data_IF_640366291836
#
_entry.id   IF_640366291836
#
_cell.length_a   1.000
_cell.length_b   1.000
_cell.length_c   1.000
_cell.angle_alpha   90.00
_cell.angle_beta   90.00
_cell.angle_gamma   90.00
#
_symmetry.space_group_name_H-M   'P 1'
#
loop_
_entity.id
_entity.type
_entity.pdbx_description
1 polymer ?
#
# COMPACT_ATOMS: atom_id res chain seq x y z
N UNK A 1 2.97 6.81 -26.12
CA UNK A 1 3.08 6.43 -24.66
C UNK A 1 3.21 4.75 -24.62
N UNK A 2 2.19 4.36 -25.64
CA UNK A 2 1.94 3.14 -25.96
C UNK A 2 3.26 1.95 -25.96
N UNK A 3 4.07 2.70 -26.64
CA UNK A 3 5.64 2.12 -26.97
C UNK A 3 6.65 1.91 -25.53
N UNK A 4 6.53 2.92 -25.00
CA UNK A 4 7.45 2.84 -23.68
C UNK A 4 6.65 2.31 -22.98
N UNK A 5 5.47 1.87 -22.48
CA UNK A 5 4.82 1.22 -21.97
C UNK A 5 4.97 -0.75 -22.22
N UNK A 6 5.09 -0.94 -23.43
CA UNK A 6 5.17 -2.50 -23.64
C UNK A 6 6.87 -2.70 -23.76
N UNK A 7 7.67 -1.17 -23.93
CA UNK A 7 8.82 -1.74 -23.61
C UNK A 7 9.23 -1.92 -22.08
N UNK A 8 8.53 -1.15 -21.08
CA UNK A 8 8.95 -1.38 -19.75
C UNK A 8 8.25 -2.90 -19.73
N UNK A 9 6.75 -3.53 -19.93
CA UNK A 9 6.51 -4.44 -19.74
C UNK A 9 7.17 -5.75 -19.82
N UNK A 10 8.11 -5.85 -21.43
CA UNK A 10 8.67 -6.53 -21.59
C UNK A 10 10.08 -6.75 -20.77
N UNK A 11 10.38 -5.72 -20.21
CA UNK A 11 11.71 -5.53 -19.74
C UNK A 11 11.36 -6.25 -17.56
N UNK A 12 10.34 -6.11 -17.49
CA UNK A 12 10.30 -6.43 -16.38
C UNK A 12 9.77 -7.77 -16.51
N UNK A 13 8.87 -8.25 -17.35
CA UNK A 13 8.80 -9.73 -17.54
C UNK A 13 9.97 -10.56 -18.10
N UNK A 14 10.89 -10.66 -18.50
CA UNK A 14 12.38 -10.63 -18.86
C UNK A 14 12.67 -10.99 -17.38
N UNK A 15 12.50 -9.66 -16.50
CA UNK A 15 13.76 -9.93 -15.57
C UNK A 15 12.62 -10.45 -14.21
N UNK A 16 11.91 -10.30 -14.36
CA UNK A 16 10.96 -10.94 -13.07
C UNK A 16 10.17 -12.89 -13.33
N UNK A 17 10.20 -12.75 -14.40
CA UNK A 17 9.76 -14.17 -15.15
C UNK A 17 8.41 -14.42 -15.22
N UNK A 18 7.87 -13.44 -15.24
CA UNK A 18 6.27 -12.73 -14.81
C UNK A 18 5.96 -12.54 -16.37
N UNK A 19 4.86 -13.55 -16.76
CA UNK A 19 4.16 -13.77 -17.95
C UNK A 19 4.00 -12.34 -18.77
N UNK A 20 3.93 -11.76 -19.73
CA UNK A 20 3.97 -10.13 -20.24
C UNK A 20 2.03 -10.02 -20.01
N UNK A 21 1.42 -11.22 -20.02
CA UNK A 21 -0.20 -11.35 -20.02
C UNK A 21 -0.37 -10.86 -18.95
N UNK A 22 0.32 -10.86 -17.62
CA UNK A 22 -0.48 -10.69 -16.66
C UNK A 22 0.39 -9.41 -15.79
N UNK A 23 0.49 -8.81 -16.82
CA UNK A 23 0.90 -6.87 -16.93
C UNK A 23 -0.68 -6.27 -17.49
N UNK A 24 -1.23 -5.00 -17.07
CA UNK A 24 -1.96 -4.25 -17.82
C UNK A 24 -1.57 -2.81 -17.41
N UNK A 25 -2.39 -1.90 -18.01
CA UNK A 25 -2.10 -0.31 -18.13
C UNK A 25 -3.40 0.04 -17.36
N UNK A 26 -3.36 1.36 -17.28
CA UNK A 26 -4.41 1.92 -16.47
C UNK A 26 -4.16 3.54 -16.63
N UNK A 27 -4.98 4.13 -16.26
CA UNK A 27 -4.75 5.61 -15.93
C UNK A 27 -5.32 6.07 -17.42
N UNK A 28 -4.34 7.57 -17.40
CA UNK A 28 -4.35 8.33 -18.59
C UNK A 28 -4.24 7.42 -20.07
N UNK A 29 -3.38 6.13 -19.88
CA UNK A 29 -3.06 5.33 -21.53
C UNK A 29 -4.56 4.42 -21.88
N UNK A 30 -4.82 4.16 -20.93
CA UNK A 30 -6.28 3.68 -20.80
C UNK A 30 -7.20 4.50 -21.37
N UNK A 31 -7.57 5.11 -21.00
CA UNK A 31 -8.57 5.94 -21.13
C UNK A 31 -8.10 7.10 -22.78
N UNK A 32 -6.94 6.85 -23.07
CA UNK A 32 -6.71 7.85 -24.96
C UNK A 32 -6.54 8.94 -24.01
N UNK A 33 -6.25 9.64 -22.87
CA UNK A 33 -6.43 11.00 -22.25
C UNK A 33 -4.49 11.45 -22.02
N UNK A 34 -4.19 10.51 -22.70
CA UNK A 34 -2.42 10.66 -22.32
C UNK A 34 -1.95 11.59 -23.12
N UNK A 35 -0.92 12.50 -22.54
CA UNK A 35 -0.33 13.17 -23.05
C UNK A 35 1.47 13.38 -22.80
N UNK A 36 2.52 12.72 -24.07
CA UNK A 36 3.60 12.48 -23.91
C UNK A 36 4.35 12.99 -23.68
N UNK A 37 4.01 14.42 -23.04
CA UNK A 37 4.78 15.70 -22.51
C UNK A 37 5.14 15.38 -20.93
N UNK A 38 3.72 14.38 -20.36
CA UNK A 38 4.00 14.94 -18.95
C UNK A 38 2.87 13.43 -18.02
N UNK A 39 2.21 12.79 -19.01
CA UNK A 39 1.79 11.77 -18.35
C UNK A 39 3.07 10.49 -18.07
N UNK A 40 2.43 10.49 -17.05
CA UNK A 40 3.15 8.50 -16.21
C UNK A 40 2.26 7.47 -17.06
N UNK A 41 3.13 6.47 -16.94
CA UNK A 41 2.75 5.24 -17.08
C UNK A 41 2.25 4.51 -16.21
N UNK A 42 0.80 4.15 -15.99
CA UNK A 42 0.21 3.50 -14.97
C UNK A 42 -0.04 1.70 -15.34
N UNK A 43 1.12 0.81 -14.76
CA UNK A 43 1.12 -0.55 -14.69
C UNK A 43 0.06 -1.27 -13.78
N UNK A 44 -0.68 -2.34 -14.27
CA UNK A 44 -1.39 -3.22 -13.38
C UNK A 44 0.14 -4.65 -13.42
N UNK A 45 -0.12 -5.29 -12.44
CA UNK A 45 0.69 -6.42 -11.72
C UNK A 45 -0.54 -7.54 -11.44
N UNK A 46 -0.94 -8.35 -12.32
CA UNK A 46 -2.07 -9.61 -11.68
C UNK A 46 -1.31 -10.54 -10.92
N UNK A 47 -2.03 -10.72 -9.60
CA UNK A 47 -2.02 -11.65 -9.20
C UNK A 47 -0.74 -11.17 -7.97
N UNK A 48 -0.65 -12.20 -6.70
CA UNK A 48 0.01 -11.79 -5.10
C UNK A 48 1.44 -12.28 -5.72
N UNK A 49 1.79 -13.81 -6.24
CA UNK A 49 2.78 -14.13 -6.47
C UNK A 49 3.77 -12.71 -7.81
N UNK A 50 2.94 -12.88 -8.62
CA UNK A 50 3.77 -11.89 -9.52
C UNK A 50 4.17 -10.74 -9.25
N UNK A 51 2.97 -9.84 -8.17
CA UNK A 51 3.98 -9.23 -7.88
C UNK A 51 4.94 -8.81 -7.08
N UNK A 52 4.96 -9.82 -6.18
CA UNK A 52 5.90 -9.86 -4.98
C UNK A 52 7.26 -10.33 -6.30
N UNK A 53 7.54 -10.63 -7.52
CA UNK A 53 8.84 -11.03 -8.15
C UNK A 53 8.70 -10.23 -8.62
N UNK A 54 7.89 -9.24 -9.24
CA UNK A 54 8.06 -7.92 -9.83
C UNK A 54 8.63 -6.86 -8.86
N UNK A 55 8.44 -7.07 -7.43
CA UNK A 55 8.83 -6.18 -6.45
C UNK A 55 9.82 -6.56 -6.22
N UNK A 56 10.29 -7.76 -5.67
CA UNK A 56 12.09 -8.33 -5.93
C UNK A 56 12.93 -8.01 -6.94
N UNK A 57 12.39 -8.15 -8.04
CA UNK A 57 13.47 -7.41 -9.28
C UNK A 57 13.31 -5.47 -9.47
N UNK A 58 12.55 -4.92 -8.68
CA UNK A 58 12.50 -3.28 -8.82
C UNK A 58 13.76 -3.17 -8.22
N UNK A 59 13.53 -3.88 -6.64
CA UNK A 59 14.77 -3.48 -6.36
C UNK A 59 16.38 -3.39 -6.85
N UNK A 60 16.41 -4.67 -7.37
CA UNK A 60 17.70 -4.91 -8.42
C UNK A 60 17.48 -3.55 -9.41
N UNK A 61 16.73 -3.13 -10.18
CA UNK A 61 16.53 -2.28 -11.34
C UNK A 61 17.05 -1.29 -10.86
N UNK A 62 16.76 -0.78 -9.87
CA UNK A 62 17.08 0.57 -9.01
C UNK A 62 18.62 1.22 -8.83
N UNK A 63 19.12 1.86 -9.96
CA UNK A 63 20.71 1.77 -9.68
C UNK A 63 21.02 1.27 -11.00
N UNK A 64 20.13 0.95 -12.45
CA UNK A 64 20.38 1.14 -13.63
C UNK A 64 20.11 2.30 -14.55
N UNK A 65 20.72 2.19 -15.53
CA UNK A 65 20.70 3.74 -16.51
C UNK A 65 19.24 4.08 -16.44
N UNK A 66 18.67 3.11 -17.03
CA UNK A 66 17.04 3.08 -17.46
C UNK A 66 16.21 3.34 -16.14
N UNK A 67 16.51 2.95 -15.27
CA UNK A 67 15.30 3.51 -13.83
C UNK A 67 15.76 3.82 -12.96
N UNK A 68 15.54 5.21 -12.81
CA UNK A 68 15.99 6.72 -11.74
C UNK A 68 15.15 6.47 -10.63
N UNK A 69 15.14 6.47 -9.40
CA UNK A 69 14.75 6.91 -8.41
C UNK A 69 14.19 8.01 -8.94
N UNK A 70 13.08 9.02 -7.84
CA UNK A 70 12.98 10.19 -7.66
C UNK A 70 14.39 11.23 -6.59
N UNK A 71 14.04 12.41 -7.28
CA UNK A 71 15.04 12.87 -6.69
C UNK A 71 14.63 13.48 -5.03
N UNK A 72 15.81 13.39 -4.37
CA UNK A 72 15.07 13.56 -2.98
C UNK A 72 14.62 15.00 -2.56
N UNK A 73 14.74 15.50 -3.84
CA UNK A 73 14.00 17.48 -3.59
C UNK A 73 12.36 16.98 -4.03
N UNK A 74 12.16 15.90 -4.67
CA UNK A 74 10.84 15.07 -5.24
C UNK A 74 10.09 14.46 -3.79
N UNK A 75 10.87 13.45 -3.34
CA UNK A 75 10.81 12.70 -2.58
C UNK A 75 10.03 13.72 -1.49
N UNK A 76 11.38 14.92 -0.74
CA UNK A 76 10.98 15.60 -0.06
C UNK A 76 9.48 16.11 -0.07
N UNK A 77 9.29 16.78 -1.08
CA UNK A 77 7.98 17.67 -1.19
C UNK A 77 6.89 16.92 -1.35
N UNK A 78 7.19 15.63 -1.86
CA UNK A 78 6.13 14.72 -1.29
C UNK A 78 5.63 14.19 0.15
N UNK A 79 6.91 13.55 1.00
CA UNK A 79 6.53 13.64 2.09
C UNK A 79 5.77 14.05 2.81
N UNK A 80 6.26 15.38 2.80
CA UNK A 80 5.61 16.77 3.26
C UNK A 80 4.39 16.95 3.09
N UNK A 81 4.14 16.82 1.91
CA UNK A 81 2.46 16.93 1.38
C UNK A 81 1.36 15.82 1.84
N UNK A 82 2.34 14.79 2.26
CA UNK A 82 1.49 13.21 2.42
C UNK A 82 1.09 13.60 4.27
N UNK A 83 2.20 14.09 5.49
CA UNK A 83 2.33 14.41 6.34
C UNK A 83 1.36 15.46 6.89
N UNK A 84 0.56 16.26 5.56
CA UNK A 84 -0.62 17.45 6.00
C UNK A 84 -1.29 16.99 5.51
N UNK A 85 -1.31 16.09 4.76
CA UNK A 85 -2.76 15.13 4.08
C UNK A 85 -3.52 14.22 5.27
N UNK A 86 -2.95 14.12 5.67
CA UNK A 86 -2.71 12.27 6.55
C UNK A 86 -2.95 12.65 7.77
N UNK A 87 -2.57 13.91 8.31
CA UNK A 87 -2.52 14.49 9.51
C UNK A 87 -1.17 13.36 10.27
N UNK A 88 0.07 13.11 9.85
CA UNK A 88 1.09 12.10 9.89
C UNK A 88 1.64 13.08 10.94
N UNK A 89 2.01 12.77 12.32
CA UNK A 89 2.74 13.84 13.25
C UNK A 89 4.83 14.16 12.50
N UNK A 90 4.80 15.27 12.38
CA UNK A 90 6.08 15.60 11.60
C UNK A 90 7.26 15.25 11.89
N UNK A 91 7.31 14.65 13.08
CA UNK A 91 8.52 13.95 13.20
C UNK A 91 8.67 12.26 12.56
N UNK A 92 7.69 12.39 12.29
CA UNK A 92 7.86 11.19 11.11
C UNK A 92 7.62 11.24 10.06
N UNK A 93 7.50 12.43 8.99
CA UNK A 93 7.69 12.84 8.22
C UNK A 93 9.09 12.35 7.54
N UNK A 94 10.19 11.52 8.10
CA UNK A 94 11.54 11.17 7.25
C UNK A 94 11.00 9.62 7.04
N UNK A 95 10.08 8.80 8.20
CA UNK A 95 9.39 8.04 8.03
C UNK A 95 8.75 7.53 6.95
N UNK A 96 7.92 8.41 5.99
CA UNK A 96 7.06 8.21 5.31
C UNK A 96 8.31 7.40 3.74
N UNK A 97 8.33 6.52 4.51
CA UNK A 97 9.41 5.57 2.70
C UNK A 97 8.43 5.85 1.76
N UNK A 98 9.01 6.98 0.50
CA UNK A 98 8.18 6.02 -0.64
C UNK A 98 8.66 4.52 -1.03
N UNK A 99 7.64 4.03 -1.51
CA UNK A 99 7.67 2.78 -1.66
C UNK A 99 8.34 2.06 -3.06
N UNK A 100 9.72 2.65 -2.84
CA UNK A 100 10.53 2.78 -4.03
C UNK A 100 10.23 1.63 -5.42
N UNK A 101 9.83 0.39 -4.94
CA UNK A 101 9.34 -0.80 -6.03
C UNK A 101 8.46 0.16 -6.61
N UNK A 102 7.04 0.84 -6.63
CA UNK A 102 6.47 1.15 -6.99
C UNK A 102 6.12 2.39 -8.10
N UNK A 103 7.17 3.25 -7.73
CA UNK A 103 7.45 4.38 -8.92
C UNK A 103 8.59 4.95 -8.88
N UNK A 104 8.83 5.17 -10.00
CA UNK A 104 10.51 5.77 -10.48
C UNK A 104 10.43 6.14 -12.03
N UNK A 105 11.19 6.58 -12.55
CA UNK A 105 11.21 6.90 -14.24
C UNK A 105 11.97 5.87 -14.94
N UNK A 106 11.06 5.25 -16.12
CA UNK A 106 11.47 4.44 -17.42
C UNK A 106 12.05 5.54 -18.04
N UNK A 107 13.90 5.27 -18.43
CA UNK A 107 14.36 6.21 -18.89
C UNK A 107 14.27 8.04 -18.23
N UNK A 108 13.16 8.78 -19.23
CA UNK A 108 12.93 10.08 -18.24
C UNK A 108 11.50 10.41 -17.80
N UNK A 109 10.46 8.60 -18.32
CA UNK A 109 8.88 8.68 -18.56
C UNK A 109 8.79 8.08 -17.05
N UNK A 110 8.19 8.96 -15.99
CA UNK A 110 7.27 8.70 -15.17
C UNK A 110 7.04 6.92 -15.07
N UNK A 111 6.61 6.38 -13.86
CA UNK A 111 5.88 4.94 -14.02
C UNK A 111 5.28 5.17 -12.49
N UNK A 112 3.97 3.84 -12.64
CA UNK A 112 3.58 3.76 -11.20
C UNK A 112 3.42 2.16 -11.17
N UNK A 113 3.88 1.42 -10.70
CA UNK A 113 3.26 -0.29 -10.93
C UNK A 113 1.95 -0.12 -9.15
N UNK A 114 0.34 -1.32 -9.62
CA UNK A 114 -0.22 -1.24 -9.01
C UNK A 114 -0.66 -2.65 -9.04
N UNK A 115 -0.24 -3.60 -8.10
CA UNK A 115 -0.32 -5.12 -7.89
C UNK A 115 -2.02 -4.49 -7.85
N UNK A 116 -2.43 -5.95 -8.46
CA UNK A 116 -4.33 -6.31 -8.34
C UNK A 116 -4.07 -7.90 -8.21
N UNK A 117 -5.34 -8.17 -7.35
CA UNK A 117 -5.61 -9.94 -7.13
C UNK A 117 -6.27 -10.53 -8.27
N UNK A 118 -5.81 -11.38 -8.34
CA UNK A 118 -6.75 -12.49 -9.55
C UNK A 118 -8.29 -12.62 -9.14
N UNK A 119 -9.17 -13.38 -9.67
CA UNK A 119 -10.21 -13.84 -9.35
C UNK A 119 -10.66 -14.89 -7.99
N UNK A 120 -9.73 -15.59 -8.47
CA UNK A 120 -9.02 -17.13 -7.80
C UNK A 120 -8.24 -16.31 -6.27
N UNK A 121 -7.64 -14.99 -6.06
CA UNK A 121 -7.20 -14.83 -4.87
C UNK A 121 -8.07 -13.97 -3.70
N UNK A 122 -9.43 -13.80 -4.11
CA UNK A 122 -10.48 -13.35 -3.76
C UNK A 122 -11.51 -14.29 -3.00
N UNK A 123 -11.00 -14.20 -1.72
CA UNK A 123 -12.01 -15.25 -0.95
C UNK A 123 -13.23 -14.72 -0.65
N UNK A 124 -13.19 -13.33 -0.60
CA UNK A 124 -14.44 -12.66 0.43
C UNK A 124 -15.69 -12.46 -0.34
N UNK A 125 -16.72 -12.96 -0.44
CA UNK A 125 -18.24 -13.33 -0.94
C UNK A 125 -18.88 -11.53 -0.29
N UNK A 126 -18.96 -10.86 -1.44
CA UNK A 126 -19.29 -9.77 -1.44
C UNK A 126 -21.00 -9.62 -0.83
N UNK A 127 -21.52 -9.07 0.25
CA UNK A 127 -22.71 -9.05 1.26
C UNK A 127 -22.61 -9.88 2.28
N UNK A 128 -21.80 -11.09 2.61
CA UNK A 128 -21.43 -11.78 3.59
C UNK A 128 -21.18 -11.23 5.04
N UNK A 129 -20.36 -10.22 4.64
CA UNK A 129 -20.01 -9.10 5.62
C UNK A 129 -20.67 -7.72 5.68
N UNK A 130 -20.74 -7.17 6.89
CA UNK A 130 -21.38 -5.58 6.68
C UNK A 130 -20.44 -4.95 7.96
N UNK A 131 -19.58 -3.96 7.61
CA UNK A 131 -18.49 -3.04 8.74
C UNK A 131 -19.36 -2.06 8.65
N UNK A 132 -19.52 -1.58 9.95
CA UNK A 132 -19.63 -0.37 10.94
C UNK A 132 -18.79 0.41 12.10
N UNK A 133 -18.15 1.21 11.92
CA UNK A 133 -17.05 2.27 12.68
C UNK A 133 -17.95 2.22 14.11
N UNK A 134 -16.72 1.76 15.23
CA UNK A 134 -17.04 1.61 16.48
C UNK A 134 -16.42 3.33 17.25
N UNK A 135 -14.92 2.93 16.87
CA UNK A 135 -14.37 4.33 17.58
C UNK A 135 -13.09 4.74 17.10
N UNK A 136 -12.27 5.78 17.15
CA UNK A 136 -11.14 6.07 16.83
C UNK A 136 -9.68 5.23 17.79
N UNK A 137 -8.82 5.19 17.56
CA UNK A 137 -7.85 3.74 18.25
C UNK A 137 -6.16 4.81 18.08
N UNK A 138 -5.36 4.87 18.98
CA UNK A 138 -4.20 5.17 18.71
C UNK A 138 -3.62 4.09 19.60
N UNK A 139 -2.22 2.86 18.99
CA UNK A 139 -1.82 1.94 19.53
C UNK A 139 -0.27 1.60 19.30
N UNK A 140 0.16 1.11 19.63
CA UNK A 140 1.98 0.21 19.34
C UNK A 140 1.19 -0.95 19.40
N UNK A 141 1.97 -1.54 18.29
CA UNK A 141 1.74 -2.85 17.60
C UNK A 141 3.01 -3.58 17.35
N UNK A 142 3.73 -4.92 17.26
CA UNK A 142 4.28 -5.72 16.16
C UNK A 142 3.64 -6.35 14.77
N UNK A 143 4.02 -6.15 13.47
CA UNK A 143 3.85 -6.56 12.83
C UNK A 143 4.19 -7.83 12.63
N UNK A 144 3.41 -8.61 12.95
CA UNK A 144 2.78 -10.60 12.70
C UNK A 144 3.28 -10.64 11.49
N UNK A 145 2.54 -10.88 10.26
CA UNK A 145 2.36 -11.28 9.09
C UNK A 145 2.13 -10.06 8.28
N UNK A 146 2.77 -9.82 6.90
CA UNK A 146 2.73 -8.75 5.76
C UNK A 146 2.68 -9.10 4.64
N UNK A 147 2.08 -10.64 4.08
CA UNK A 147 2.00 -11.28 2.86
C UNK A 147 1.00 -10.61 2.41
N UNK A 148 0.37 -9.78 2.58
CA UNK A 148 -0.89 -9.30 2.17
C UNK A 148 -1.01 -7.47 1.43
N UNK A 149 0.23 -7.12 1.95
CA UNK A 149 0.74 -5.36 2.44
C UNK A 149 0.89 -5.18 0.91
N UNK A 150 0.81 -5.48 0.09
CA UNK A 150 1.45 -5.37 -1.36
C UNK A 150 0.23 -4.08 -2.02
N UNK A 151 -1.14 -4.82 -1.60
CA UNK A 151 -2.24 -4.55 -2.71
C UNK A 151 -3.12 -3.00 -1.52
N UNK A 152 -4.33 -2.56 -1.98
CA UNK A 152 -4.65 -1.40 -1.95
C UNK A 152 -5.94 -2.37 -1.56
N UNK A 153 -7.27 -2.37 0.04
CA UNK A 153 -5.97 -1.57 0.97
C UNK A 153 -5.20 -3.17 1.54
N UNK A 154 -3.53 -2.11 1.89
CA UNK A 154 -2.55 -2.82 2.59
C UNK A 154 -3.34 -3.80 3.96
N UNK A 155 -3.04 -5.12 3.95
CA UNK A 155 -3.57 -6.06 5.16
C UNK A 155 -2.20 -6.13 5.80
N UNK A 156 -1.98 -6.04 7.18
CA UNK A 156 -1.17 -6.06 8.25
C UNK A 156 -1.58 -7.29 9.29
N UNK A 157 -1.03 -8.01 9.79
CA UNK A 157 -1.58 -8.85 10.93
C UNK A 157 -0.70 -8.09 11.82
N UNK A 158 -1.36 -7.90 13.04
CA UNK A 158 -0.40 -7.14 14.59
C UNK A 158 -0.82 -7.77 15.72
N UNK A 159 -0.05 -7.65 16.67
CA UNK A 159 0.53 -8.43 18.17
C UNK A 159 0.80 -7.38 18.79
N UNK A 160 1.33 -7.76 20.38
CA UNK A 160 1.86 -7.15 20.94
C UNK A 160 0.97 -5.95 21.58
N UNK A 161 -0.23 -5.89 20.94
CA UNK A 161 -0.92 -4.24 21.25
C UNK A 161 -0.50 -3.99 22.63
N UNK A 162 -0.41 -2.59 22.61
CA UNK A 162 -0.62 -1.83 23.81
C UNK A 162 -1.13 0.16 23.06
N UNK A 163 -2.43 -0.41 23.66
CA UNK A 163 -3.31 1.11 23.19
C UNK A 163 -3.21 2.40 24.19
N UNK A 164 -2.08 3.73 23.22
CA UNK A 164 -1.90 4.85 24.05
C UNK A 164 -3.44 5.90 23.99
N UNK A 165 -4.41 5.64 23.20
CA UNK A 165 -5.69 6.71 22.91
C UNK A 165 -6.79 5.61 22.71
N UNK A 166 -7.94 5.92 23.17
CA UNK A 166 -9.35 5.03 22.94
C UNK A 166 -9.88 4.06 23.82
N UNK A 167 -10.87 3.40 23.82
CA UNK A 167 -11.40 2.61 25.24
C UNK A 167 -10.02 0.91 25.51
N UNK A 168 -10.41 1.35 26.90
CA UNK A 168 -9.15 -0.25 27.06
C UNK A 168 -10.04 -1.42 27.38
N UNK A 169 -11.51 -1.35 27.24
CA UNK A 169 -11.91 -2.61 27.04
C UNK A 169 -12.33 -2.89 25.23
N UNK A 170 -11.73 -2.08 24.71
CA UNK A 170 -11.95 -2.79 23.01
C UNK A 170 -11.68 -4.18 22.85
N UNK A 171 -12.74 -4.64 22.14
CA UNK A 171 -12.71 -6.41 21.61
C UNK A 171 -10.52 -6.27 20.91
N UNK A 172 -10.01 -7.41 21.13
CA UNK A 172 -9.04 -8.19 20.40
C UNK A 172 -8.79 -7.58 19.00
N UNK A 173 -7.76 -6.89 18.88
CA UNK A 173 -7.42 -6.36 17.71
C UNK A 173 -5.94 -7.24 17.02
N UNK A 174 -6.88 -7.90 15.69
CA UNK A 174 -5.32 -8.67 15.18
C UNK A 174 -5.15 -8.24 13.73
N UNK A 175 -5.59 -7.59 13.40
CA UNK A 175 -5.31 -7.29 11.66
C UNK A 175 -5.71 -5.30 11.81
N UNK A 176 -4.99 -4.76 10.26
CA UNK A 176 -4.82 -3.41 10.33
C UNK A 176 -4.99 -3.28 8.62
N UNK A 177 -6.21 -3.07 8.33
CA UNK A 177 -6.22 -2.60 6.90
C UNK A 177 -5.96 -0.81 6.64
N UNK A 178 -5.45 -0.93 5.33
CA UNK A 178 -5.34 0.56 4.82
C UNK A 178 -5.16 0.72 3.55
N UNK A 179 -6.56 1.93 3.69
CA UNK A 179 -6.89 2.32 1.98
C UNK A 179 -6.00 3.29 1.64
N UNK A 180 -5.23 3.80 2.64
CA UNK A 180 -4.14 4.99 2.05
C UNK A 180 -3.11 3.98 1.08
N UNK A 181 -2.72 3.79 -0.06
CA UNK A 181 -1.50 3.22 -0.68
C UNK A 181 0.18 3.63 -0.25
N UNK A 182 0.26 4.96 0.84
CA UNK A 182 1.22 5.09 0.34
C UNK A 182 1.61 3.94 1.82
N UNK A 183 0.91 3.48 2.61
CA UNK A 183 1.18 2.07 3.35
C UNK A 183 1.50 0.78 3.28
N UNK A 184 1.02 1.16 1.77
CA UNK A 184 1.12 -0.37 0.89
C UNK A 184 3.04 -1.09 1.07
N UNK A 185 3.02 -1.96 1.29
CA UNK A 185 4.75 -2.67 1.21
C UNK A 185 5.60 -1.70 1.99
N UNK A 186 5.12 -0.90 3.16
CA UNK A 186 5.82 -0.07 3.72
C UNK A 186 6.50 -1.38 5.25
N UNK A 187 5.43 -1.50 5.62
CA UNK A 187 6.21 -2.33 7.32
C UNK A 187 6.89 -3.92 7.06
N UNK A 188 7.27 -4.34 7.34
CA UNK A 188 7.50 -5.93 7.20
C UNK A 188 7.58 -6.78 8.64
N UNK A 189 7.61 -8.15 8.58
CA UNK A 189 7.12 -8.77 9.84
C UNK A 189 8.33 -8.75 10.99
N UNK A 190 7.72 -8.09 12.30
CA UNK A 190 8.73 -7.62 12.88
C UNK A 190 8.70 -6.16 13.23
N UNK A 191 8.51 -5.43 12.42
CA UNK A 191 8.16 -4.07 12.78
C UNK A 191 7.87 -3.53 13.73
N UNK A 192 8.09 -2.44 14.97
CA UNK A 192 6.94 -2.03 15.91
C UNK A 192 6.61 -0.93 15.33
N UNK A 193 5.53 -0.54 14.88
CA UNK A 193 4.53 0.42 14.54
C UNK A 193 3.63 0.78 15.42
N UNK A 194 3.68 2.16 15.58
CA UNK A 194 1.92 3.30 16.00
C UNK A 194 1.55 3.51 14.99
N UNK A 195 0.20 3.20 15.14
CA UNK A 195 -0.76 2.72 14.23
C UNK A 195 -1.53 4.01 15.30
N UNK A 196 -2.77 5.06 13.98
CA UNK A 196 -3.86 5.71 14.48
C UNK A 196 -4.90 5.48 13.08
N UNK A 197 -6.22 4.99 13.80
CA UNK A 197 -7.30 4.17 12.86
C UNK A 197 -8.13 4.61 13.42
N UNK A 198 -9.35 3.81 12.64
CA UNK A 198 -10.58 3.72 13.60
C UNK A 198 -11.44 1.93 13.84
N UNK A 199 -11.44 1.94 14.60
CA UNK A 199 -11.85 0.38 15.17
C UNK A 199 -12.88 0.18 14.17
N UNK A 200 -13.88 -0.92 13.28
CA UNK A 200 -14.80 -1.07 12.86
C UNK A 200 -14.92 -2.96 13.12
N UNK A 201 -16.52 -3.00 13.82
CA UNK A 201 -17.08 -4.07 14.14
C UNK A 201 -17.36 -4.86 13.11
N UNK A 202 -17.15 -6.11 12.27
CA UNK A 202 -17.13 -7.40 11.25
C UNK A 202 -18.31 -7.57 12.06
N UNK A 203 -19.53 -8.03 11.19
CA UNK A 203 -20.76 -8.26 11.03
C UNK A 203 -21.43 -9.73 10.27
N UNK A 204 -21.76 -10.79 10.51
CA UNK A 204 -22.36 -11.87 9.49
C UNK A 204 -23.41 -10.88 8.77
N UNK A 205 -24.40 -12.33 8.54
CA UNK A 205 -25.58 -11.31 7.76
C UNK A 205 -26.96 -11.49 8.94
N UNK A 206 -26.56 -12.37 10.36
CA UNK A 206 -27.36 -12.70 10.82
C UNK A 206 -27.11 -11.43 12.46
N UNK A 207 -26.04 -10.01 11.70
CA UNK A 207 -25.70 -9.32 12.47
C UNK A 207 -24.83 -9.34 14.15
N UNK A 208 -24.23 -11.08 13.75
CA UNK A 208 -23.22 -11.12 15.24
C UNK A 208 -21.90 -10.52 14.83
N UNK A 209 -21.05 -10.01 15.74
CA UNK A 209 -19.90 -9.54 15.68
C UNK A 209 -19.36 -10.70 15.40
N UNK A 210 -18.38 -10.87 14.34
CA UNK A 210 -17.65 -11.52 13.99
C UNK A 210 -16.17 -11.76 14.39
N UNK A 211 -15.47 -10.68 14.05
CA UNK A 211 -14.07 -10.13 14.48
C UNK A 211 -14.30 -8.46 14.29
N UNK A 212 -13.17 -8.05 14.77
CA UNK A 212 -12.72 -6.27 14.96
C UNK A 212 -11.47 -6.47 14.24
N UNK A 213 -11.82 -4.99 13.40
CA UNK A 213 -10.11 -4.72 12.60
C UNK A 213 -10.10 -3.14 13.23
N UNK A 214 -8.96 -2.61 12.77
CA UNK A 214 -8.18 -1.07 12.44
C UNK A 214 -8.12 -0.75 10.65
N UNK A 215 -8.50 0.17 10.39
CA UNK A 215 -8.80 0.69 9.27
C UNK A 215 -8.39 2.31 9.14
N UNK A 216 -7.24 2.25 8.30
CA UNK A 216 -6.83 3.34 8.01
C UNK A 216 -7.01 3.93 6.81
N UNK A 217 -7.00 5.46 6.55
CA UNK A 217 -7.44 5.65 5.48
C UNK A 217 -8.84 6.08 4.92
N UNK A 218 -9.84 6.31 6.25
CA UNK A 218 -11.15 6.61 6.37
C UNK A 218 -11.22 8.13 6.04
N UNK A 219 -12.67 8.76 5.74
CA UNK A 219 -13.26 9.82 5.47
C UNK A 219 -13.29 10.48 7.31
N UNK A 220 -13.91 9.46 8.22
CA UNK A 220 -14.17 9.90 9.69
C UNK A 220 -12.98 10.27 10.21
N UNK A 221 -11.44 9.83 9.90
CA UNK A 221 -10.32 10.14 10.52
C UNK A 221 -9.19 9.96 9.90
N UNK A 222 -8.47 11.10 10.35
CA UNK A 222 -6.96 10.88 10.00
C UNK A 222 -6.36 9.66 10.57
N UNK A 223 -6.16 8.59 9.97
CA UNK A 223 -5.39 7.39 10.00
C UNK A 223 -4.20 7.46 9.76
N UNK A 224 -3.08 7.35 10.64
CA UNK A 224 -1.77 6.88 9.50
C UNK A 224 -0.65 5.88 10.32
N UNK A 225 0.41 5.26 10.34
CA UNK A 225 0.92 4.27 10.58
C UNK A 225 2.27 4.39 10.28
N UNK A 226 3.13 4.69 11.46
CA UNK A 226 4.46 5.00 11.22
C UNK A 226 5.02 4.07 12.28
N UNK A 227 6.42 3.90 11.96
CA UNK A 227 7.34 2.64 12.48
C UNK A 227 8.55 3.38 13.77
N UNK A 228 8.45 2.46 14.94
CA UNK A 228 8.69 2.95 16.10
C UNK A 228 10.57 2.62 15.89
N UNK A 229 11.41 3.73 16.41
CA UNK A 229 12.41 3.58 16.07
C UNK A 229 12.60 2.67 17.03
N UNK A 230 13.83 1.41 16.90
CA UNK A 230 14.52 0.70 18.04
C UNK A 230 15.32 1.45 18.43
N UNK A 231 15.54 1.68 19.72
CA UNK A 231 16.15 2.13 20.94
C UNK A 231 17.60 1.94 20.99
#
# INVERSE_FOLDING_TARGET
MESKSKALVTLLSERSGVDENRFGISGSILLELHNPMFSDIDLLVYGQENAHRVRNVMDDLFGEELFKPYSGEEIQAWQLRQVRILGIPARYAEQISWSHWQRGRFGQTAFSISPVRMDGEIMDQYGAETYSPVESVQFTATIMEDEDNLFVPAHYLVGDITIEEGDTELPALTEVLSFEGIFSAVFNRGDQVRIRGIVEAIRDTAGNIIRNHVVVGTLSTQGWIVRIPSS
#
